data_IF_799418209122
#
_entry.id   IF_799418209122
#
_cell.length_a   1.000
_cell.length_b   1.000
_cell.length_c   1.000
_cell.angle_alpha   90.00
_cell.angle_beta   90.00
_cell.angle_gamma   90.00
#
_symmetry.space_group_name_H-M   'P 1'
#
loop_
_entity.id
_entity.type
_entity.pdbx_description
1 polymer ?
#
# COMPACT_ATOMS: atom_id res chain seq x y z
N UNK A 1 53.66 6.86 55.68
CA UNK A 1 53.14 8.67 54.82
C UNK A 1 52.99 8.57 53.86
N UNK A 2 51.84 9.00 53.45
CA UNK A 2 51.15 8.96 51.79
C UNK A 2 50.15 7.58 51.03
N UNK A 3 49.37 7.63 51.22
CA UNK A 3 48.37 7.98 50.63
C UNK A 3 47.95 6.97 49.53
N UNK A 4 47.14 5.66 49.86
CA UNK A 4 46.25 5.28 49.18
C UNK A 4 45.15 5.77 48.40
N UNK A 5 44.91 6.46 47.14
CA UNK A 5 43.70 6.99 46.92
C UNK A 5 42.97 6.63 45.84
N UNK A 6 41.36 5.97 46.74
CA UNK A 6 40.76 4.81 46.17
C UNK A 6 39.73 5.49 45.29
N UNK A 7 39.77 6.50 44.62
CA UNK A 7 38.83 7.41 44.03
C UNK A 7 39.05 7.48 42.97
N UNK A 8 39.31 6.46 41.90
CA UNK A 8 39.99 6.97 39.98
C UNK A 8 38.78 6.24 39.75
N UNK A 9 37.56 4.73 39.80
CA UNK A 9 37.44 4.14 39.19
C UNK A 9 35.80 4.30 39.31
N UNK A 10 35.48 5.38 39.65
CA UNK A 10 34.09 5.84 40.52
C UNK A 10 33.29 6.72 38.99
N UNK A 11 34.40 7.48 38.30
CA UNK A 11 33.65 8.46 38.01
C UNK A 11 33.64 8.13 35.89
N UNK A 12 34.14 6.52 35.81
CA UNK A 12 33.55 6.20 34.57
C UNK A 12 32.58 5.17 34.61
N UNK A 13 31.80 4.89 35.41
CA UNK A 13 30.77 3.91 35.51
C UNK A 13 30.05 4.69 35.69
N UNK A 14 29.69 5.84 35.76
CA UNK A 14 28.32 6.68 36.29
C UNK A 14 27.79 7.25 34.42
N UNK A 15 29.18 7.79 33.52
CA UNK A 15 28.89 8.24 32.18
C UNK A 15 28.50 7.55 31.41
N UNK A 16 28.42 6.19 31.79
CA UNK A 16 28.12 5.13 30.56
C UNK A 16 26.98 4.79 30.45
N UNK A 17 25.85 4.63 32.35
CA UNK A 17 24.89 4.59 32.38
C UNK A 17 23.63 5.76 31.77
N UNK A 18 24.42 6.91 31.92
CA UNK A 18 23.43 7.73 31.62
C UNK A 18 23.42 8.38 30.03
N UNK A 19 24.39 7.71 29.18
CA UNK A 19 24.09 7.58 27.35
C UNK A 19 23.63 6.32 27.33
N UNK A 20 22.99 5.63 27.71
CA UNK A 20 22.42 4.22 27.72
C UNK A 20 20.40 4.68 27.33
N UNK A 21 20.08 5.67 28.17
CA UNK A 21 18.82 5.90 28.25
C UNK A 21 18.57 7.01 27.19
N UNK A 22 19.20 7.63 26.28
CA UNK A 22 19.12 8.15 25.52
C UNK A 22 18.95 7.19 23.82
N UNK A 23 19.47 6.51 23.67
CA UNK A 23 19.33 5.46 22.71
C UNK A 23 17.97 4.31 22.48
N UNK A 24 17.16 4.65 23.54
CA UNK A 24 15.75 4.35 22.70
C UNK A 24 15.19 5.42 21.96
N UNK A 25 15.38 5.72 20.67
CA UNK A 25 14.80 6.45 19.64
C UNK A 25 13.97 4.90 19.27
N UNK A 26 12.63 4.73 19.64
CA UNK A 26 12.07 3.99 19.15
C UNK A 26 11.91 4.11 17.66
N UNK A 27 12.89 3.79 16.83
CA UNK A 27 12.62 3.91 15.37
C UNK A 27 10.94 2.82 14.73
N UNK A 28 9.70 3.34 15.33
CA UNK A 28 8.74 2.97 14.68
C UNK A 28 9.27 2.77 13.22
N UNK A 29 9.12 1.72 13.11
CA UNK A 29 9.57 0.68 11.58
C UNK A 29 8.20 1.60 10.84
N UNK A 30 8.61 2.65 9.77
CA UNK A 30 6.97 2.42 9.42
C UNK A 30 6.52 1.24 8.72
N UNK A 31 5.19 1.39 8.62
CA UNK A 31 4.45 1.07 8.00
C UNK A 31 4.50 0.61 6.75
N UNK A 32 4.83 -0.85 6.10
CA UNK A 32 5.29 -0.87 5.30
C UNK A 32 4.09 -1.03 4.16
N UNK A 33 2.69 -1.04 5.17
CA UNK A 33 1.29 -1.09 4.29
C UNK A 33 0.73 -0.31 5.26
N UNK A 34 -0.55 -0.30 4.68
CA UNK A 34 -1.73 0.65 5.22
C UNK A 34 -2.59 -0.29 6.33
N UNK A 35 -2.85 0.30 7.39
CA UNK A 35 -4.02 -0.45 8.18
C UNK A 35 -5.89 -0.24 7.55
N UNK A 36 -6.29 -1.47 7.54
CA UNK A 36 -7.94 -1.38 7.13
C UNK A 36 -8.18 -0.01 8.09
N UNK A 37 -8.44 0.42 8.82
CA UNK A 37 -8.66 1.55 9.48
C UNK A 37 -8.12 2.93 8.69
N UNK A 38 -6.97 2.76 7.67
CA UNK A 38 -6.80 3.93 7.26
C UNK A 38 -7.78 3.94 6.06
N UNK A 39 -8.13 2.86 5.53
CA UNK A 39 -8.99 2.96 3.84
C UNK A 39 -10.01 4.17 3.62
N UNK A 40 -9.94 4.91 2.83
CA UNK A 40 -10.39 6.00 2.33
C UNK A 40 -12.02 5.61 1.32
N UNK A 41 -13.21 4.91 1.86
CA UNK A 41 -13.97 4.74 0.79
C UNK A 41 -14.42 5.63 0.02
N UNK A 42 -14.48 6.80 0.22
CA UNK A 42 -14.91 7.81 -1.05
C UNK A 42 -14.28 8.21 -1.85
N UNK A 43 -12.97 7.81 -1.84
CA UNK A 43 -11.83 8.43 -2.45
C UNK A 43 -11.80 6.62 -3.76
N UNK A 44 -12.35 5.79 -3.19
CA UNK A 44 -12.65 4.51 -3.53
C UNK A 44 -13.50 4.17 -4.88
N UNK A 45 -14.69 4.96 -4.15
CA UNK A 45 -15.64 4.99 -5.32
C UNK A 45 -15.03 6.27 -6.25
N UNK A 46 -14.64 7.47 -6.21
CA UNK A 46 -14.03 7.72 -7.00
C UNK A 46 -12.53 7.32 -7.90
N UNK A 47 -12.39 6.29 -7.62
CA UNK A 47 -11.37 5.47 -8.22
C UNK A 47 -11.97 4.57 -8.93
N UNK A 48 -12.72 3.38 -8.42
CA UNK A 48 -14.08 2.84 -9.36
C UNK A 48 -14.46 3.65 -10.50
N UNK A 49 -15.09 4.75 -9.74
CA UNK A 49 -15.85 5.31 -11.63
C UNK A 49 -14.80 5.63 -12.57
N UNK A 50 -13.75 5.65 -12.52
CA UNK A 50 -11.99 6.12 -12.77
C UNK A 50 -11.54 4.92 -13.93
N UNK A 51 -11.72 4.30 -12.85
CA UNK A 51 -11.23 2.70 -13.38
C UNK A 51 -11.88 1.58 -14.34
N UNK A 52 -13.17 1.89 -14.15
CA UNK A 52 -14.54 1.27 -14.70
C UNK A 52 -13.99 1.70 -16.67
N UNK A 53 -13.84 2.69 -16.88
CA UNK A 53 -13.62 3.25 -18.19
C UNK A 53 -12.37 3.07 -18.78
N UNK A 54 -11.24 2.50 -18.14
CA UNK A 54 -9.78 2.25 -18.35
C UNK A 54 -9.75 0.61 -18.20
N UNK A 55 -10.35 -0.35 -19.09
CA UNK A 55 -10.43 -1.72 -19.17
C UNK A 55 -8.92 -2.02 -19.18
N UNK A 56 -8.32 -1.32 -20.20
CA UNK A 56 -6.47 -1.35 -19.86
C UNK A 56 -5.55 -1.75 -18.92
N UNK A 57 -6.40 -1.01 -17.74
CA UNK A 57 -5.82 -0.96 -16.60
C UNK A 57 -6.34 -2.23 -15.40
N UNK A 58 -5.24 -3.33 -15.57
CA UNK A 58 -6.04 -4.24 -14.63
C UNK A 58 -4.97 -4.56 -13.13
N UNK A 59 -4.14 -4.04 -13.09
CA UNK A 59 -3.47 -4.04 -11.66
C UNK A 59 -2.41 -2.74 -11.69
N UNK A 60 -2.51 -1.89 -10.25
CA UNK A 60 -1.84 -0.99 -10.10
C UNK A 60 -1.61 -1.62 -8.82
N UNK A 61 -0.25 -1.66 -8.11
CA UNK A 61 1.00 -0.85 -6.98
C UNK A 61 1.83 -0.44 -6.41
N UNK A 62 1.88 -0.49 -5.29
CA UNK A 62 2.66 0.78 -4.41
C UNK A 62 4.06 0.17 -4.85
N UNK A 63 5.29 0.92 -4.92
CA UNK A 63 6.92 0.04 -5.22
C UNK A 63 7.37 -0.07 -3.78
N UNK A 64 7.10 0.65 -3.17
CA UNK A 64 7.96 1.21 -1.83
C UNK A 64 7.34 2.49 -1.03
N UNK A 65 7.30 2.16 0.05
CA UNK A 65 6.88 3.29 1.23
C UNK A 65 7.82 4.37 1.43
N UNK A 66 9.19 3.39 1.46
CA UNK A 66 10.43 4.06 2.02
C UNK A 66 10.29 5.14 1.62
N UNK A 67 10.59 6.19 -0.02
CA UNK A 67 10.78 7.03 -0.60
C UNK A 67 9.71 7.41 -1.50
N UNK A 68 9.06 8.47 -0.99
CA UNK A 68 7.85 9.58 -2.35
C UNK A 68 6.96 8.44 -2.93
N UNK A 69 5.85 8.75 -2.24
CA UNK A 69 5.02 7.64 -2.47
C UNK A 69 4.23 8.32 -4.10
N UNK A 70 5.12 8.56 -4.82
CA UNK A 70 4.90 8.94 -6.42
C UNK A 70 5.53 7.44 -7.46
N UNK A 71 6.01 6.72 -7.18
CA UNK A 71 6.35 5.30 -7.60
C UNK A 71 5.23 4.22 -7.70
N UNK A 72 4.53 4.05 -8.47
CA UNK A 72 3.87 2.90 -8.57
C UNK A 72 4.02 1.91 -9.88
N UNK A 73 3.34 0.53 -10.02
CA UNK A 73 3.47 -0.31 -10.57
C UNK A 73 2.37 -0.48 -11.54
N UNK A 74 1.92 0.18 -12.80
CA UNK A 74 0.95 -0.01 -13.87
C UNK A 74 1.02 -1.68 -14.52
N UNK A 75 -0.20 -2.18 -14.52
CA UNK A 75 0.09 -3.78 -14.99
C UNK A 75 1.56 -4.30 -15.03
N UNK A 76 2.14 -4.11 -14.02
CA UNK A 76 3.32 -4.54 -13.37
C UNK A 76 4.71 -3.97 -13.81
N UNK A 77 4.10 -2.75 -14.85
CA UNK A 77 5.99 -1.65 -15.08
C UNK A 77 5.94 -0.93 -14.02
N UNK A 78 6.93 -0.46 -13.74
CA UNK A 78 6.69 0.31 -12.94
C UNK A 78 6.83 2.00 -13.78
N UNK A 79 6.10 3.02 -12.70
CA UNK A 79 6.28 4.28 -13.24
C UNK A 79 6.06 5.12 -11.85
N UNK A 80 6.81 6.73 -12.37
CA UNK A 80 6.66 7.93 -11.33
C UNK A 80 5.72 8.41 -11.66
N UNK A 81 4.78 9.08 -10.79
CA UNK A 81 3.90 10.08 -11.18
C UNK A 81 4.28 11.24 -10.99
N UNK A 82 5.43 11.81 -10.54
CA UNK A 82 5.92 13.06 -10.35
C UNK A 82 6.63 12.88 -11.46
N UNK A 83 6.99 14.56 -12.31
CA UNK A 83 7.83 14.83 -13.60
C UNK A 83 9.29 15.13 -12.74
N UNK A 84 9.16 15.45 -11.29
CA UNK A 84 10.82 16.33 -11.20
C UNK A 84 11.70 15.46 -10.85
N UNK A 85 11.47 14.01 -11.03
CA UNK A 85 12.57 13.06 -11.03
C UNK A 85 13.03 12.27 -12.19
N UNK A 86 12.77 13.63 -13.45
CA UNK A 86 13.23 12.66 -14.68
C UNK A 86 14.55 12.47 -14.94
N UNK A 87 15.27 13.06 -14.19
CA UNK A 87 16.95 13.18 -14.04
C UNK A 87 17.20 11.50 -13.44
N UNK A 88 16.16 10.40 -12.95
CA UNK A 88 16.40 9.95 -12.39
C UNK A 88 16.94 8.46 -13.71
N UNK A 89 18.20 7.74 -13.91
CA UNK A 89 18.75 7.13 -15.06
C UNK A 89 17.41 5.94 -15.05
N UNK A 90 16.26 5.57 -14.43
CA UNK A 90 15.10 4.33 -14.22
C UNK A 90 14.03 5.38 -14.75
N UNK A 91 14.05 6.90 -15.05
CA UNK A 91 12.56 7.59 -14.89
C UNK A 91 11.76 7.38 -15.78
N UNK A 92 10.96 5.98 -15.78
CA UNK A 92 9.15 5.73 -16.20
C UNK A 92 8.36 6.51 -15.54
N UNK A 93 7.92 7.52 -17.14
CA UNK A 93 6.82 8.47 -16.56
C UNK A 93 5.39 7.79 -16.49
N UNK A 94 4.31 7.62 -15.89
CA UNK A 94 3.21 7.66 -15.92
C UNK A 94 3.21 8.40 -17.64
N UNK A 95 2.91 9.10 -17.99
CA UNK A 95 2.80 9.63 -19.60
C UNK A 95 3.51 8.83 -20.33
N UNK A 96 4.63 8.13 -20.61
CA UNK A 96 5.37 7.16 -21.03
C UNK A 96 4.49 6.00 -21.04
N UNK A 97 3.93 5.85 -19.91
CA UNK A 97 3.36 4.44 -19.74
C UNK A 97 1.84 4.62 -20.22
N UNK A 98 0.56 5.66 -20.36
CA UNK A 98 -0.24 5.98 -20.93
C UNK A 98 -0.43 6.03 -22.06
N UNK A 99 0.87 6.23 -23.17
CA UNK A 99 0.51 6.15 -24.28
C UNK A 99 0.89 4.74 -24.48
N UNK A 100 1.73 3.75 -24.14
CA UNK A 100 1.81 2.46 -24.22
C UNK A 100 0.23 1.08 -24.16
N UNK A 101 -0.05 1.95 -22.82
CA UNK A 101 -1.66 1.42 -22.77
C UNK A 101 -2.57 1.98 -23.28
N UNK A 102 -2.51 3.20 -24.35
CA UNK A 102 -3.16 4.11 -24.99
C UNK A 102 -4.40 4.51 -24.11
N UNK A 103 -3.99 5.02 -22.79
CA UNK A 103 -5.14 5.41 -22.09
C UNK A 103 -4.59 6.98 -21.82
N UNK A 104 -5.60 8.17 -21.81
CA UNK A 104 -4.98 9.38 -21.68
C UNK A 104 -3.98 9.75 -20.46
N UNK A 105 -3.10 10.40 -20.60
CA UNK A 105 -2.31 11.13 -19.65
C UNK A 105 -2.77 11.26 -18.95
N UNK A 106 -3.62 12.58 -18.11
CA UNK A 106 -4.30 13.30 -17.35
C UNK A 106 -5.24 12.15 -16.48
N UNK A 107 -5.58 11.02 -17.20
CA UNK A 107 -6.52 10.49 -16.80
C UNK A 107 -5.88 9.20 -16.28
N UNK A 108 -5.04 8.86 -16.66
CA UNK A 108 -4.08 7.49 -15.88
C UNK A 108 -3.39 8.88 -14.85
N UNK A 109 -3.00 10.17 -14.49
CA UNK A 109 -2.41 10.88 -13.72
C UNK A 109 -3.54 10.55 -12.34
N UNK A 110 -4.84 11.06 -12.54
CA UNK A 110 -5.71 11.34 -11.91
C UNK A 110 -5.96 9.86 -11.10
N UNK A 111 -6.09 8.87 -11.82
CA UNK A 111 -6.22 7.33 -11.04
C UNK A 111 -5.34 6.96 -10.33
N UNK A 112 -3.95 7.74 -10.30
CA UNK A 112 -2.60 7.24 -9.42
C UNK A 112 -2.82 7.68 -8.55
N UNK A 113 -3.57 8.97 -8.52
CA UNK A 113 -3.65 10.24 -7.20
C UNK A 113 -4.63 9.69 -6.61
N UNK A 114 -5.92 9.38 -6.68
CA UNK A 114 -7.13 8.62 -6.51
C UNK A 114 -6.81 7.28 -5.68
N UNK A 115 -6.06 6.13 -6.50
CA UNK A 115 -5.26 5.19 -5.97
C UNK A 115 -4.37 5.41 -4.95
N UNK A 116 -3.74 6.62 -4.71
CA UNK A 116 -2.59 6.77 -3.95
C UNK A 116 -3.30 7.37 -2.41
N UNK A 117 -4.75 8.32 -2.77
CA UNK A 117 -5.35 8.70 -1.61
C UNK A 117 -6.67 7.58 -0.97
N UNK A 118 -7.02 6.21 -1.44
CA UNK A 118 -7.41 5.46 -0.63
C UNK A 118 -6.93 4.32 0.59
N UNK A 119 -5.61 4.87 0.59
CA UNK A 119 -4.93 3.81 1.10
C UNK A 119 -4.91 2.40 1.31
N UNK A 120 -4.53 1.75 0.12
CA UNK A 120 -4.53 0.27 0.09
C UNK A 120 -3.56 0.29 -0.96
N UNK A 121 -2.63 -1.07 -1.05
CA UNK A 121 -1.46 -1.12 -1.26
C UNK A 121 -1.20 -1.94 -2.87
N UNK A 122 -2.35 -2.49 -3.21
CA UNK A 122 -2.27 -2.99 -4.90
C UNK A 122 -4.20 -2.32 -5.03
N UNK A 123 -4.26 -2.42 -6.42
CA UNK A 123 -5.67 -2.93 -7.02
C UNK A 123 -5.23 -3.78 -8.28
N UNK A 124 -6.24 -4.96 -8.56
CA UNK A 124 -6.44 -5.72 -9.28
C UNK A 124 -8.13 -6.46 -9.49
N UNK A 125 -8.36 -6.34 -11.15
CA UNK A 125 -8.92 -6.11 -11.19
C UNK A 125 -9.59 -7.62 -11.72
N UNK A 126 -10.57 -8.47 -11.40
CA UNK A 126 -11.29 -9.13 -11.38
C UNK A 126 -12.22 -9.55 -12.06
N UNK A 127 -12.52 -10.80 -12.74
CA UNK A 127 -13.97 -10.49 -13.92
C UNK A 127 -15.22 -10.20 -13.09
N UNK A 128 -15.21 -10.17 -11.99
CA UNK A 128 -16.71 -9.83 -11.18
C UNK A 128 -16.32 -8.73 -10.48
N UNK A 129 -15.20 -8.52 -10.04
CA UNK A 129 -14.95 -7.31 -8.96
C UNK A 129 -13.71 -6.54 -9.16
N UNK A 130 -13.45 -5.79 -7.76
CA UNK A 130 -12.34 -5.25 -7.87
C UNK A 130 -11.78 -5.57 -6.46
N UNK A 131 -10.27 -5.66 -6.47
CA UNK A 131 -9.41 -5.94 -5.33
C UNK A 131 -9.16 -4.86 -4.87
N UNK A 132 -8.72 -4.80 -3.79
CA UNK A 132 -8.02 -3.74 -3.22
C UNK A 132 -7.37 -4.38 -2.01
N UNK A 133 -6.42 -5.17 -1.56
CA UNK A 133 -5.76 -5.35 -0.72
C UNK A 133 -4.63 -4.52 0.63
N UNK A 134 -4.93 -4.28 1.08
CA UNK A 134 -4.29 -3.31 1.92
C UNK A 134 -2.79 -4.21 2.64
N UNK A 135 -2.40 -5.98 2.95
CA UNK A 135 -1.78 -6.23 3.24
C UNK A 135 -1.46 -7.03 2.45
N UNK A 136 -0.18 -7.33 1.44
CA UNK A 136 -0.09 -8.61 0.88
C UNK A 136 1.68 -8.71 2.08
N UNK A 137 1.09 -9.98 2.40
CA UNK A 137 2.41 -10.97 2.80
C UNK A 137 2.14 -12.48 1.85
N UNK A 138 3.16 -12.90 1.64
CA UNK A 138 3.55 -13.91 0.56
C UNK A 138 3.20 -15.54 1.22
N UNK A 139 2.75 -15.29 2.47
CA UNK A 139 2.53 -16.35 3.42
C UNK A 139 0.92 -16.34 4.27
N UNK A 140 0.75 -15.05 4.42
CA UNK A 140 -0.23 -15.03 5.59
C UNK A 140 -2.19 -14.77 4.13
N UNK A 141 -3.28 -14.94 4.83
CA UNK A 141 -4.28 -14.50 4.48
C UNK A 141 -4.32 -13.07 3.91
N UNK A 142 -4.63 -12.68 2.93
CA UNK A 142 -4.66 -11.12 2.31
C UNK A 142 -6.05 -10.98 3.10
N UNK A 143 -5.63 -9.23 3.56
CA UNK A 143 -7.09 -8.28 3.96
C UNK A 143 -7.08 -7.49 3.20
N UNK A 144 -7.96 -6.72 3.02
CA UNK A 144 -8.59 -6.11 2.10
C UNK A 144 -10.18 -5.80 1.80
N UNK A 145 -10.34 -4.45 1.03
CA UNK A 145 -11.10 -4.12 0.40
C UNK A 145 -12.10 -4.79 -0.91
N UNK A 146 -13.14 -5.27 -1.25
CA UNK A 146 -13.64 -5.07 -2.69
C UNK A 146 -14.52 -4.44 -3.21
N UNK A 147 -14.74 -4.16 -4.24
CA UNK A 147 -15.72 -3.50 -5.44
C UNK A 147 -16.29 -4.50 -6.00
N UNK A 148 -17.60 -4.69 -5.92
CA UNK A 148 -18.47 -6.30 -6.58
C UNK A 148 -19.22 -5.38 -7.73
N UNK A 149 -18.89 -5.93 -9.17
CA UNK A 149 -19.17 -5.21 -10.45
C UNK A 149 -20.80 -4.99 -10.30
N UNK A 150 -21.17 -6.64 -10.03
CA UNK A 150 -22.50 -6.65 -9.82
C UNK A 150 -23.35 -6.97 -8.67
N UNK A 151 -24.63 -6.33 -7.76
CA UNK A 151 -25.22 -6.19 -6.74
C UNK A 151 -25.57 -8.17 -6.50
N UNK A 152 -25.59 -8.89 -5.74
CA UNK A 152 -26.01 -9.85 -5.29
C UNK A 152 -25.51 -10.49 -4.20
N UNK A 153 -23.95 -10.10 -3.63
CA UNK A 153 -23.18 -11.07 -2.72
C UNK A 153 -23.75 -10.45 -1.17
N UNK A 154 -23.65 -11.36 -0.21
CA UNK A 154 -23.62 -11.26 1.43
C UNK A 154 -22.47 -11.49 1.96
N UNK A 155 -22.46 -11.03 3.24
CA UNK A 155 -21.48 -11.26 4.70
C UNK A 155 -21.34 -12.53 4.40
N UNK A 156 -20.37 -13.24 4.58
CA UNK A 156 -20.32 -14.69 4.32
C UNK A 156 -20.05 -15.80 3.07
N UNK A 157 -20.24 -15.04 2.25
CA UNK A 157 -20.39 -15.86 0.68
C UNK A 157 -18.65 -15.34 0.60
N UNK A 158 -18.36 -16.62 -0.66
CA UNK A 158 -17.07 -16.63 -0.81
C UNK A 158 -16.81 -16.43 -2.58
N UNK A 159 -16.48 -15.66 -2.76
CA UNK A 159 -15.64 -15.77 -4.48
C UNK A 159 -14.42 -15.94 -4.38
N UNK A 160 -14.25 -16.55 -5.80
CA UNK A 160 -12.78 -16.77 -6.36
C UNK A 160 -12.40 -15.87 -7.38
N UNK A 161 -11.14 -15.56 -6.54
CA UNK A 161 -9.75 -14.57 -6.86
C UNK A 161 -8.62 -15.63 -7.67
N UNK A 162 -8.27 -15.14 -8.81
CA UNK A 162 -7.26 -16.25 -9.27
C UNK A 162 -5.95 -15.29 -8.95
N UNK A 163 -5.64 -13.92 -8.46
CA UNK A 163 -4.35 -13.06 -8.60
C UNK A 163 -4.40 -13.19 -6.60
N UNK A 164 -5.11 -13.85 -5.94
CA UNK A 164 -4.67 -13.92 -4.38
C UNK A 164 -4.43 -15.21 -4.21
N UNK A 165 -3.40 -15.46 -2.81
CA UNK A 165 -2.90 -16.84 -2.48
C UNK A 165 -4.18 -17.75 -2.00
N UNK A 166 -4.51 -18.94 -2.45
CA UNK A 166 -5.50 -19.80 -1.91
C UNK A 166 -7.00 -19.54 -2.97
N UNK A 167 -7.30 -18.65 -3.82
CA UNK A 167 -8.11 -18.26 -5.14
C UNK A 167 -9.25 -18.05 -4.58
N UNK A 168 -9.60 -17.84 -3.15
CA UNK A 168 -10.69 -17.89 -2.33
C UNK A 168 -10.44 -16.62 -1.18
N UNK A 169 -11.76 -15.83 -1.22
CA UNK A 169 -12.47 -14.73 -0.61
C UNK A 169 -13.44 -14.73 0.12
N UNK A 170 -13.31 -14.77 1.27
CA UNK A 170 -14.75 -14.57 2.15
C UNK A 170 -14.80 -13.18 2.29
N UNK A 171 -16.15 -12.27 2.44
CA UNK A 171 -17.01 -11.11 2.47
C UNK A 171 -16.81 -11.59 4.00
N UNK A 172 -16.50 -9.85 4.48
CA UNK A 172 -16.60 -10.40 5.99
C UNK A 172 -17.10 -9.13 6.68
N UNK A 173 -17.16 -8.07 6.23
CA UNK A 173 -18.16 -7.25 6.74
C UNK A 173 -18.53 -5.95 5.13
N UNK A 174 -20.33 -5.58 5.11
CA UNK A 174 -20.29 -4.65 4.16
C UNK A 174 -20.11 -3.27 4.73
N UNK A 175 -19.73 -2.22 4.26
CA UNK A 175 -19.75 -1.25 3.80
C UNK A 175 -20.46 -0.29 3.49
N UNK A 176 -20.68 -0.59 1.97
CA UNK A 176 -21.62 0.71 1.04
C UNK A 176 -21.79 -0.35 0.21
N UNK A 177 -23.28 -0.56 -0.19
CA UNK A 177 -23.42 -0.65 -1.93
C UNK A 177 -23.02 -2.09 -1.86
N UNK A 178 -22.11 -2.13 -2.99
CA UNK A 178 -20.99 -3.37 -3.52
C UNK A 178 -19.65 -3.44 -2.99
N UNK A 179 -19.50 -2.49 -1.72
CA UNK A 179 -18.31 -2.68 -1.11
C UNK A 179 -18.56 -3.39 0.21
N UNK A 180 -17.15 -4.49 0.26
CA UNK A 180 -16.83 -5.24 1.48
C UNK A 180 -15.59 -5.12 1.71
N UNK A 181 -15.49 -5.46 2.92
CA UNK A 181 -14.11 -5.85 3.23
C UNK A 181 -13.66 -7.59 3.30
N UNK A 182 -12.71 -7.87 3.15
CA UNK A 182 -12.79 -9.33 2.65
C UNK A 182 -11.68 -9.61 3.49
N UNK A 183 -11.19 -11.06 3.84
CA UNK A 183 -10.50 -12.27 3.74
C UNK A 183 -9.98 -13.19 2.81
N UNK A 184 -8.72 -13.72 2.63
CA UNK A 184 -8.29 -14.62 1.74
C UNK A 184 -8.23 -15.91 2.61
N UNK A 185 -8.25 -16.94 2.11
CA UNK A 185 -8.65 -18.65 2.70
C UNK A 185 -7.17 -19.26 1.70
#
# INVERSE_FOLDING_TARGET
MVSCNPFRNMKFRLMFLILAVFLSCKTSSPKLFYGLDEFRLSEAEIFVSGIQKQPKIVEISIVDTRRDKNEFRVNGQAVFNDTIQIDQPNAYSYRKRAKEIAVDENELHQILKNFDAMKVSEFKRESRFYLFPVQNYAMSPQLGYLFLLEGNAKVGDTLEAKSVIGDKIVLKKALQENWFEYTSL
#
